data_IF_844611908623
#
_entry.id   IF_844611908623
#
_cell.length_a   1.000
_cell.length_b   1.000
_cell.length_c   1.000
_cell.angle_alpha   90.00
_cell.angle_beta   90.00
_cell.angle_gamma   90.00
#
_symmetry.space_group_name_H-M   'P 1'
#
loop_
_entity.id
_entity.type
_entity.pdbx_description
1 polymer ?
#
# COMPACT_ATOMS: atom_id res chain seq x y z
N UNK A 1 0.74 -5.59 -30.12
CA UNK A 1 0.60 -5.47 -28.12
C UNK A 1 0.20 -6.55 -27.45
N UNK A 2 1.49 -7.16 -26.94
CA UNK A 2 0.70 -8.38 -25.79
C UNK A 2 -0.44 -8.32 -25.05
N UNK A 3 -1.42 -9.43 -25.55
CA UNK A 3 -2.43 -8.42 -24.08
C UNK A 3 -1.91 -8.69 -23.01
N UNK A 4 -1.91 -7.88 -22.02
CA UNK A 4 -1.85 -7.48 -20.52
C UNK A 4 -2.43 -8.89 -19.32
N UNK A 5 -1.83 -9.05 -18.38
CA UNK A 5 -2.30 -10.22 -17.53
C UNK A 5 -3.82 -9.73 -16.74
N UNK A 6 -4.44 -10.42 -16.43
CA UNK A 6 -6.00 -9.97 -15.68
C UNK A 6 -5.56 -9.99 -14.36
N UNK A 7 -5.06 -8.86 -13.83
CA UNK A 7 -5.11 -8.78 -12.34
C UNK A 7 -6.19 -9.01 -11.96
N UNK A 8 -6.00 -9.13 -10.44
CA UNK A 8 -7.01 -9.93 -9.64
C UNK A 8 -7.34 -9.17 -8.15
N UNK A 9 -5.85 -8.55 -8.09
CA UNK A 9 -6.15 -7.54 -6.62
C UNK A 9 -4.39 -7.64 -6.51
N UNK A 10 -4.12 -6.75 -5.05
CA UNK A 10 -3.19 -6.86 -4.51
C UNK A 10 -3.38 -7.83 -3.65
N UNK A 11 -1.74 -8.38 -3.61
CA UNK A 11 -1.78 -9.68 -3.07
C UNK A 11 -0.57 -9.75 -1.39
N UNK A 12 -0.04 -9.60 -1.56
CA UNK A 12 1.08 -9.19 -0.83
C UNK A 12 1.93 -8.45 -0.95
N UNK A 13 2.66 -7.58 -0.13
CA UNK A 13 4.28 -6.78 0.04
C UNK A 13 5.51 -7.42 0.57
N UNK A 14 6.52 -7.83 -0.05
CA UNK A 14 7.51 -8.37 0.81
C UNK A 14 8.50 -6.88 1.06
N UNK A 15 9.09 -6.72 2.51
CA UNK A 15 9.80 -5.50 2.89
C UNK A 15 11.29 -6.09 2.96
N UNK A 16 12.09 -5.58 2.77
CA UNK A 16 13.43 -6.16 4.00
C UNK A 16 13.12 -5.39 4.59
N UNK A 17 13.24 -5.90 6.06
CA UNK A 17 13.92 -5.28 7.24
C UNK A 17 15.34 -5.82 8.04
N UNK A 18 16.21 -5.36 8.85
CA UNK A 18 17.47 -5.12 9.24
C UNK A 18 17.28 -5.97 10.53
N UNK A 19 16.18 -6.32 11.76
CA UNK A 19 16.20 -7.25 12.44
C UNK A 19 14.65 -7.85 12.68
N UNK A 20 14.90 -8.89 12.27
CA UNK A 20 13.37 -9.89 12.07
C UNK A 20 12.66 -9.91 13.75
N UNK A 21 13.84 -9.85 14.25
CA UNK A 21 12.85 -10.14 15.64
C UNK A 21 12.15 -8.75 16.41
N UNK A 22 12.71 -7.56 15.82
CA UNK A 22 12.09 -6.19 16.45
C UNK A 22 10.46 -5.73 14.49
N UNK A 23 11.43 -6.70 14.04
CA UNK A 23 10.09 -6.64 13.09
C UNK A 23 8.79 -7.47 13.40
N UNK A 24 9.01 -8.48 14.21
CA UNK A 24 8.39 -9.98 14.61
C UNK A 24 7.61 -8.99 15.92
N UNK A 25 8.17 -8.29 16.86
CA UNK A 25 7.60 -7.36 17.68
C UNK A 25 6.15 -6.63 17.09
N UNK A 26 7.12 -5.41 16.29
CA UNK A 26 6.07 -4.62 15.71
C UNK A 26 4.67 -5.24 15.07
N UNK A 27 5.01 -6.16 14.40
CA UNK A 27 4.08 -6.71 13.00
C UNK A 27 3.10 -7.68 13.95
N UNK A 28 3.76 -8.47 14.75
CA UNK A 28 2.87 -9.74 15.26
C UNK A 28 2.24 -9.49 17.04
N UNK A 29 2.99 -8.73 17.54
CA UNK A 29 2.94 -8.75 19.01
C UNK A 29 2.01 -7.14 19.02
N UNK A 30 2.38 -5.93 18.41
CA UNK A 30 1.91 -4.90 18.43
C UNK A 30 0.73 -5.16 17.53
N UNK A 31 0.81 -5.14 16.16
CA UNK A 31 -0.20 -5.34 15.31
C UNK A 31 -1.07 -6.46 15.25
N UNK A 32 -0.36 -7.34 15.19
CA UNK A 32 -1.66 -8.67 15.54
C UNK A 32 -1.61 -9.40 13.86
N UNK A 33 -0.92 -9.24 13.91
CA UNK A 33 -0.85 -9.82 12.13
C UNK A 33 -0.45 -11.67 13.02
N UNK A 34 -0.72 -12.84 12.35
CA UNK A 34 -0.67 -14.00 12.24
C UNK A 34 0.71 -14.79 11.44
N UNK A 35 1.51 -15.38 12.50
CA UNK A 35 2.76 -15.61 11.57
C UNK A 35 2.32 -17.37 10.87
N UNK A 36 2.73 -17.15 9.70
CA UNK A 36 1.98 -18.22 8.95
C UNK A 36 3.34 -19.73 8.33
N UNK A 37 4.63 -18.84 8.40
CA UNK A 37 6.03 -19.52 8.11
C UNK A 37 6.67 -18.00 8.95
N UNK A 38 7.89 -18.90 9.15
CA UNK A 38 9.00 -18.37 10.11
C UNK A 38 10.52 -19.02 9.83
N UNK A 39 11.55 -18.37 9.84
CA UNK A 39 12.70 -19.02 9.60
C UNK A 39 13.64 -17.60 9.71
N UNK A 40 15.22 -18.36 9.65
CA UNK A 40 16.08 -17.26 10.08
C UNK A 40 16.12 -15.73 9.21
N UNK A 41 15.89 -16.08 7.78
CA UNK A 41 16.00 -15.20 7.10
C UNK A 41 14.52 -14.20 6.68
N UNK A 42 13.15 -15.03 7.21
CA UNK A 42 11.87 -14.66 6.90
C UNK A 42 11.00 -14.98 7.82
N UNK A 43 9.85 -13.93 7.74
CA UNK A 43 8.50 -13.88 8.21
C UNK A 43 7.68 -13.57 7.47
N UNK A 44 6.60 -15.06 7.17
CA UNK A 44 5.34 -14.78 6.56
C UNK A 44 4.25 -14.68 7.21
N UNK A 45 3.51 -13.36 7.33
CA UNK A 45 2.55 -12.84 7.70
C UNK A 45 1.43 -13.05 7.05
N UNK A 46 0.10 -12.65 7.79
CA UNK A 46 -1.04 -13.04 7.35
C UNK A 46 -2.62 -12.08 8.86
N UNK A 47 -3.24 -11.29 8.44
CA UNK A 47 -4.57 -10.87 8.80
C UNK A 47 -5.31 -12.11 9.12
N UNK A 48 -6.48 -11.73 9.71
CA UNK A 48 -7.17 -13.11 10.28
C UNK A 48 -8.78 -13.54 9.55
N UNK A 49 -8.75 -12.36 8.54
CA UNK A 49 -9.73 -12.33 7.25
C UNK A 49 -9.56 -13.09 6.35
N UNK A 50 -7.84 -13.31 5.88
CA UNK A 50 -7.42 -14.08 4.46
C UNK A 50 -6.73 -15.41 4.63
N UNK A 51 -7.49 -16.56 3.49
CA UNK A 51 -7.10 -17.17 3.44
C UNK A 51 -5.80 -18.11 2.58
N UNK A 52 -5.03 -17.05 2.02
CA UNK A 52 -3.79 -17.05 1.48
C UNK A 52 -3.09 -17.48 2.71
N UNK A 53 -1.63 -18.19 2.10
CA UNK A 53 -0.32 -18.37 3.07
C UNK A 53 -0.34 -17.15 3.69
N UNK A 54 -0.07 -16.29 2.95
CA UNK A 54 0.74 -14.63 3.45
C UNK A 54 0.03 -13.38 2.61
N UNK A 55 0.25 -11.95 3.46
CA UNK A 55 -0.08 -11.30 2.32
C UNK A 55 0.92 -9.97 2.75
N UNK A 56 1.84 -10.50 3.97
CA UNK A 56 3.30 -9.64 4.26
C UNK A 56 3.99 -10.39 4.28
N UNK A 57 5.13 -10.15 3.84
CA UNK A 57 6.75 -10.72 4.15
C UNK A 57 7.43 -10.18 4.62
N UNK A 58 8.56 -10.31 5.98
CA UNK A 58 9.55 -9.68 6.31
C UNK A 58 10.63 -10.47 5.65
N UNK A 59 11.67 -10.07 4.98
CA UNK A 59 13.04 -10.59 4.89
C UNK A 59 14.27 -9.66 5.86
N UNK A 60 14.89 -10.75 6.28
CA UNK A 60 16.45 -10.17 6.50
C UNK A 60 17.05 -9.76 5.69
N UNK A 61 17.86 -8.37 5.99
CA UNK A 61 18.72 -7.71 4.96
C UNK A 61 18.90 -6.96 5.73
N UNK A 62 20.71 -6.21 4.83
CA UNK A 62 21.41 -5.22 5.57
C UNK A 62 20.92 -3.44 5.56
N UNK A 63 19.76 -3.22 5.04
CA UNK A 63 18.79 -1.86 4.53
C UNK A 63 17.59 -1.94 4.27
N UNK A 64 16.76 -1.23 4.80
CA UNK A 64 15.40 -1.15 4.86
C UNK A 64 14.99 -1.05 3.57
N UNK A 65 13.90 -1.73 2.79
CA UNK A 65 13.29 -1.62 1.53
C UNK A 65 12.13 -2.04 1.75
N UNK A 66 11.41 -1.62 0.17
CA UNK A 66 10.41 -2.75 -0.92
C UNK A 66 11.49 -3.61 -1.80
N UNK A 67 11.42 -4.70 -1.23
CA UNK A 67 11.67 -6.04 -2.19
C UNK A 67 11.12 -5.80 -3.80
N UNK A 68 9.25 -6.36 -3.31
CA UNK A 68 8.63 -6.29 -4.52
C UNK A 68 7.21 -6.44 -3.80
N UNK A 69 6.42 -5.91 -4.88
CA UNK A 69 5.01 -5.61 -4.51
C UNK A 69 4.42 -6.98 -5.35
N UNK A 70 3.25 -7.83 -4.77
CA UNK A 70 2.68 -8.96 -5.72
C UNK A 70 1.13 -8.24 -5.89
N UNK A 71 1.15 -9.09 -7.02
CA UNK A 71 -0.68 -9.08 -7.56
C UNK A 71 -1.09 -10.20 -7.99
N UNK A 72 -1.90 -10.66 -7.69
CA UNK A 72 -2.54 -12.31 -7.82
C UNK A 72 -3.29 -11.81 -9.18
N UNK A 73 -3.17 -12.71 -10.31
CA UNK A 73 -3.80 -12.78 -11.72
C UNK A 73 -4.59 -13.67 -11.81
N UNK A 74 -5.25 -13.79 -12.26
CA UNK A 74 -6.90 -14.64 -12.83
C UNK A 74 -6.57 -16.48 -13.28
N UNK A 75 -5.85 -16.74 -14.00
CA UNK A 75 -5.48 -17.99 -14.65
C UNK A 75 -4.17 -17.96 -14.43
N UNK A 76 -3.32 -19.46 -14.28
CA UNK A 76 -2.03 -19.64 -14.75
C UNK A 76 -1.45 -19.40 -16.14
N UNK A 77 -2.07 -18.84 -17.15
CA UNK A 77 -1.77 -18.16 -18.48
C UNK A 77 -1.53 -16.77 -18.46
N UNK A 78 -2.35 -16.08 -17.33
CA UNK A 78 -2.24 -15.04 -16.85
C UNK A 78 -0.59 -14.52 -16.42
N UNK A 79 0.39 -15.37 -15.80
CA UNK A 79 1.62 -15.27 -15.57
C UNK A 79 2.61 -15.57 -16.35
N UNK A 80 2.32 -15.89 -17.80
CA UNK A 80 3.01 -16.10 -19.01
C UNK A 80 2.31 -15.10 -19.95
N UNK A 81 1.12 -14.25 -19.59
CA UNK A 81 0.98 -12.81 -20.33
C UNK A 81 1.78 -11.77 -19.53
N UNK A 82 1.78 -12.29 -18.31
CA UNK A 82 2.49 -10.88 -17.65
C UNK A 82 3.99 -11.34 -18.21
N UNK A 83 4.77 -12.37 -18.42
CA UNK A 83 6.12 -12.25 -18.78
C UNK A 83 6.29 -11.73 -20.42
N UNK A 84 4.88 -11.97 -21.32
CA UNK A 84 5.20 -11.67 -22.80
C UNK A 84 4.72 -10.29 -22.52
N UNK A 85 4.04 -9.25 -21.90
CA UNK A 85 3.59 -8.14 -21.75
C UNK A 85 4.41 -7.57 -21.52
N UNK A 86 5.17 -7.71 -20.11
CA UNK A 86 6.40 -6.68 -19.93
C UNK A 86 7.65 -6.72 -20.59
N UNK A 87 7.99 -8.13 -21.15
CA UNK A 87 9.47 -8.47 -22.09
C UNK A 87 9.03 -7.35 -24.03
N UNK A 88 7.59 -7.38 -24.06
CA UNK A 88 7.50 -6.40 -25.43
C UNK A 88 6.71 -5.09 -25.11
N UNK A 89 7.11 -4.71 -23.54
CA UNK A 89 7.83 -3.07 -23.07
C UNK A 89 8.95 -2.83 -22.84
N UNK A 90 9.93 -4.08 -22.91
CA UNK A 90 11.24 -3.85 -22.59
C UNK A 90 11.65 -3.55 -21.50
N UNK A 91 10.55 -4.26 -20.52
CA UNK A 91 11.40 -4.49 -19.12
C UNK A 91 11.95 -5.20 -18.89
N UNK A 92 12.81 -5.61 -18.02
CA UNK A 92 13.33 -6.55 -17.19
C UNK A 92 12.38 -7.51 -16.48
N UNK A 93 12.63 -9.02 -16.91
CA UNK A 93 11.06 -9.89 -16.36
C UNK A 93 12.77 -10.97 -15.85
N UNK A 94 11.86 -11.86 -14.83
CA UNK A 94 12.47 -12.68 -14.28
C UNK A 94 11.49 -13.97 -13.94
N UNK A 95 11.15 -15.01 -14.30
CA UNK A 95 10.53 -15.73 -14.14
C UNK A 95 10.91 -17.13 -12.92
N UNK A 96 10.35 -16.88 -11.81
CA UNK A 96 9.87 -17.39 -10.35
C UNK A 96 9.45 -18.70 -9.90
N UNK A 97 10.35 -19.81 -10.31
CA UNK A 97 9.85 -21.36 -10.50
C UNK A 97 9.12 -21.49 -8.76
N UNK A 98 8.26 -22.11 -8.56
CA UNK A 98 7.51 -22.73 -7.15
C UNK A 98 8.67 -23.12 -6.52
N UNK A 99 9.02 -22.63 -4.89
CA UNK A 99 9.87 -23.24 -4.46
C UNK A 99 11.73 -22.37 -4.29
N UNK A 100 11.79 -21.80 -5.20
CA UNK A 100 13.05 -21.01 -5.81
C UNK A 100 12.36 -19.11 -5.28
N UNK A 101 11.13 -19.18 -4.97
CA UNK A 101 10.68 -17.81 -4.14
C UNK A 101 9.87 -17.44 -3.06
N UNK A 102 9.03 -17.04 -2.88
CA UNK A 102 8.35 -16.46 -1.63
C UNK A 102 7.51 -18.11 -1.27
N UNK A 103 7.75 -18.53 0.18
CA UNK A 103 7.20 -19.80 0.56
C UNK A 103 5.78 -19.76 0.25
N UNK A 104 5.27 -20.69 -0.18
CA UNK A 104 3.54 -20.97 -0.33
C UNK A 104 3.15 -20.12 -1.97
N UNK A 105 4.13 -19.27 -2.61
CA UNK A 105 3.83 -18.93 -4.10
C UNK A 105 4.03 -19.90 -4.85
N UNK A 106 3.25 -19.73 -5.89
CA UNK A 106 3.34 -20.93 -7.23
C UNK A 106 4.51 -20.00 -7.83
N UNK A 107 4.07 -20.57 -9.37
CA UNK A 107 4.73 -20.19 -9.95
C UNK A 107 5.12 -18.78 -10.38
N UNK A 108 5.54 -17.78 -10.56
CA UNK A 108 5.31 -16.65 -10.56
C UNK A 108 6.20 -16.10 -11.48
N UNK A 109 5.85 -14.32 -12.18
CA UNK A 109 6.85 -13.75 -12.68
C UNK A 109 7.23 -12.51 -11.96
N UNK A 110 8.46 -12.07 -11.72
CA UNK A 110 8.71 -10.71 -11.56
C UNK A 110 9.49 -9.64 -12.64
N UNK A 111 8.60 -8.49 -12.50
CA UNK A 111 9.17 -7.44 -13.44
C UNK A 111 9.34 -6.34 -12.71
N UNK A 112 10.72 -5.25 -13.18
CA UNK A 112 10.48 -3.99 -13.24
C UNK A 112 9.54 -3.15 -13.82
N UNK A 113 8.30 -2.84 -13.31
CA UNK A 113 7.27 -2.01 -14.28
C UNK A 113 7.41 -0.78 -14.66
N UNK A 114 6.70 -0.52 -15.87
CA UNK A 114 7.29 1.24 -16.31
C UNK A 114 8.07 2.42 -15.58
N UNK A 115 7.41 1.69 -14.17
CA UNK A 115 7.67 3.61 -12.84
C UNK A 115 8.57 3.17 -12.06
N UNK A 116 9.06 1.72 -12.44
CA UNK A 116 10.69 1.35 -12.24
C UNK A 116 10.67 0.40 -10.22
N UNK A 117 9.33 0.10 -10.11
CA UNK A 117 8.90 -1.26 -9.09
C UNK A 117 8.76 -2.39 -9.37
N UNK A 118 9.39 -3.27 -8.65
CA UNK A 118 9.93 -4.86 -8.58
C UNK A 118 8.57 -5.13 -8.54
N UNK A 119 7.08 -5.98 -9.35
CA UNK A 119 6.03 -6.52 -9.53
C UNK A 119 6.21 -7.98 -9.36
N UNK A 120 5.90 -8.65 -8.63
CA UNK A 120 5.47 -10.22 -8.86
C UNK A 120 4.25 -10.44 -9.24
N UNK A 121 3.74 -11.14 -10.47
CA UNK A 121 2.50 -11.57 -11.41
C UNK A 121 2.23 -13.10 -10.90
N UNK A 122 1.17 -13.51 -10.15
CA UNK A 122 1.17 -15.23 -9.61
C UNK A 122 -0.23 -15.68 -10.01
N UNK A 123 -0.63 -16.90 -10.15
CA UNK A 123 -1.67 -17.35 -10.01
C UNK A 123 -2.35 -17.69 -8.90
N UNK A 124 -1.39 -18.83 -8.43
CA UNK A 124 -1.45 -19.56 -6.89
C UNK A 124 -0.69 -19.17 -5.74
N UNK A 125 -1.08 -19.53 -4.74
CA UNK A 125 -0.67 -19.32 -3.51
C UNK A 125 -1.36 -20.73 -2.65
N UNK A 126 -0.68 -21.27 -1.24
CA UNK A 126 -1.08 -21.94 -0.76
C UNK A 126 -2.47 -21.37 0.16
N UNK A 127 -3.30 -22.48 0.87
CA UNK A 127 -4.30 -21.76 1.53
C UNK A 127 -3.87 -22.02 3.11
N UNK A 128 -4.40 -21.51 3.47
CA UNK A 128 -3.86 -21.05 5.33
C UNK A 128 -5.53 -21.58 5.97
N UNK A 129 -5.65 -21.46 6.98
CA UNK A 129 -6.53 -22.05 8.05
C UNK A 129 -7.65 -20.50 7.90
N UNK A 130 -8.94 -20.64 7.93
CA UNK A 130 -9.41 -19.40 8.67
C UNK A 130 -9.60 -19.17 9.75
N UNK A 131 -9.76 -17.95 9.88
CA UNK A 131 -8.95 -17.21 11.23
C UNK A 131 -10.35 -16.52 12.24
N UNK A 132 -10.88 -16.11 10.63
CA UNK A 132 -12.26 -15.27 11.15
C UNK A 132 -13.10 -15.31 12.42
N UNK A 133 -13.50 -16.36 13.15
CA UNK A 133 -13.72 -16.88 14.32
C UNK A 133 -12.93 -16.94 15.51
N UNK A 134 -11.56 -17.30 15.10
CA UNK A 134 -10.91 -16.92 16.19
C UNK A 134 -10.50 -15.83 16.96
N UNK A 135 -11.51 -15.54 17.87
CA UNK A 135 -11.36 -14.84 18.69
C UNK A 135 -10.54 -14.68 19.77
N UNK A 136 -10.03 -15.84 19.84
CA UNK A 136 -8.93 -16.23 20.75
C UNK A 136 -7.69 -16.20 20.92
N UNK A 137 -7.02 -15.37 19.30
CA UNK A 137 -6.11 -15.31 18.71
C UNK A 137 -6.03 -13.81 18.12
N UNK A 138 -6.74 -13.04 18.28
CA UNK A 138 -7.03 -11.65 18.11
C UNK A 138 -6.22 -11.22 19.12
N UNK A 139 -5.10 -10.11 18.46
CA UNK A 139 -4.44 -9.08 19.24
C UNK A 139 -3.81 -7.49 18.86
N UNK A 140 -3.21 -6.88 19.69
CA UNK A 140 -2.98 -5.47 18.80
C UNK A 140 -4.09 -4.62 18.52
N UNK A 141 -3.85 -4.60 17.16
CA UNK A 141 -5.10 -3.69 16.41
C UNK A 141 -5.91 -4.80 15.14
N UNK A 142 -5.94 -6.07 15.42
CA UNK A 142 -6.90 -6.91 15.32
C UNK A 142 -6.73 -7.02 13.73
N UNK A 143 -5.81 -6.80 12.82
CA UNK A 143 -5.43 -6.94 11.49
C UNK A 143 -6.40 -7.63 10.70
N UNK A 144 -7.48 -7.56 9.84
CA UNK A 144 -8.46 -8.01 9.19
C UNK A 144 -7.48 -8.61 7.89
N UNK A 145 -6.93 -7.88 7.37
CA UNK A 145 -5.99 -8.55 6.04
C UNK A 145 -5.28 -7.14 5.64
N UNK A 146 -4.16 -7.67 4.92
CA UNK A 146 -3.66 -6.45 3.48
C UNK A 146 -4.63 -6.25 2.82
N UNK A 147 -4.52 -4.37 2.59
CA UNK A 147 -5.47 -4.14 1.50
C UNK A 147 -5.02 -3.09 0.10
N UNK A 148 -3.95 -2.39 0.82
CA UNK A 148 -3.43 -1.91 -0.35
C UNK A 148 -1.93 -1.21 -0.52
N UNK A 149 -1.65 -0.65 -1.29
CA UNK A 149 -0.50 -0.36 -1.16
C UNK A 149 -0.29 1.10 -2.01
N UNK A 150 0.10 1.88 -1.22
CA UNK A 150 0.59 3.45 -1.35
C UNK A 150 1.69 3.66 -1.89
N UNK A 151 2.51 4.37 -3.22
CA UNK A 151 3.39 4.18 -3.92
C UNK A 151 3.50 5.57 -4.12
N UNK A 152 5.02 6.31 -4.08
CA UNK A 152 5.67 7.62 -4.27
C UNK A 152 5.85 7.56 -5.91
N UNK A 153 5.35 8.11 -7.23
CA UNK A 153 6.28 8.00 -8.60
C UNK A 153 6.18 9.46 -8.90
N UNK A 154 7.26 9.64 -9.85
CA UNK A 154 7.13 11.00 -10.07
C UNK A 154 6.44 11.85 -11.66
N UNK A 155 5.89 10.55 -11.74
CA UNK A 155 4.45 10.52 -13.31
C UNK A 155 3.68 10.14 -12.86
N UNK A 156 2.65 10.66 -12.37
CA UNK A 156 1.23 10.13 -11.86
C UNK A 156 0.45 10.35 -13.40
N UNK A 157 -0.01 10.79 -13.91
CA UNK A 157 -0.54 10.42 -15.83
C UNK A 157 0.10 9.21 -16.23
N UNK A 158 1.57 8.79 -15.90
CA UNK A 158 2.04 7.47 -16.62
C UNK A 158 1.35 6.25 -15.82
N UNK A 159 1.64 6.61 -14.33
CA UNK A 159 0.97 5.18 -13.56
C UNK A 159 -0.21 4.90 -14.01
N UNK A 160 -1.34 6.03 -14.18
CA UNK A 160 -2.65 6.12 -13.91
C UNK A 160 -2.74 5.49 -15.35
N UNK A 161 -1.90 5.41 -16.53
CA UNK A 161 -2.58 4.75 -18.21
C UNK A 161 -2.01 3.49 -17.78
N UNK A 162 -0.65 3.10 -17.32
CA UNK A 162 -0.03 2.03 -16.94
C UNK A 162 -1.13 0.90 -15.88
N UNK A 163 -1.90 1.54 -14.90
CA UNK A 163 -2.23 0.25 -14.17
C UNK A 163 -3.85 0.32 -14.55
N UNK A 164 -4.09 1.25 -15.35
CA UNK A 164 -5.62 1.34 -16.23
C UNK A 164 -5.41 0.33 -17.85
N UNK A 165 -4.20 0.40 -18.31
CA UNK A 165 -3.96 -0.79 -19.09
C UNK A 165 -3.72 -2.14 -18.33
N UNK A 166 -3.37 -2.64 -16.95
CA UNK A 166 -3.44 -3.69 -16.55
C UNK A 166 -5.35 -4.03 -16.18
N UNK A 167 -5.96 -3.21 -16.72
CA UNK A 167 -7.34 -3.51 -15.67
C UNK A 167 -7.96 -2.74 -14.87
N UNK A 168 -6.96 -1.71 -14.19
CA UNK A 168 -7.80 -1.27 -12.99
C UNK A 168 -8.89 -0.35 -12.75
N UNK A 169 -9.73 -0.38 -12.23
CA UNK A 169 -10.61 0.92 -12.41
C UNK A 169 -9.89 2.22 -11.26
N UNK A 170 -10.55 3.41 -11.84
CA UNK A 170 -10.26 4.60 -10.88
C UNK A 170 -11.30 4.64 -9.64
N UNK A 171 -11.11 4.93 -8.30
CA UNK A 171 -12.33 5.45 -7.28
C UNK A 171 -12.05 6.88 -6.86
N UNK A 172 -10.57 7.29 -6.92
CA UNK A 172 -10.66 8.84 -6.71
C UNK A 172 -9.34 9.40 -7.36
N UNK A 173 -9.55 10.57 -7.39
CA UNK A 173 -8.13 11.44 -8.15
C UNK A 173 -7.84 12.81 -7.24
N UNK A 174 -6.95 13.54 -7.29
CA UNK A 174 -6.42 14.89 -6.86
C UNK A 174 -6.26 15.36 -8.04
N UNK A 175 -7.02 16.33 -8.50
CA UNK A 175 -6.54 16.75 -9.86
C UNK A 175 -6.25 18.51 -9.65
N UNK A 176 -4.95 19.03 -10.02
CA UNK A 176 -5.25 20.75 -10.19
C UNK A 176 -6.68 21.65 -10.98
N UNK A 177 -6.36 22.78 -10.81
CA UNK A 177 -7.28 23.32 -11.79
C UNK A 177 -7.35 23.15 -13.07
N UNK A 178 -6.49 23.00 -13.56
CA UNK A 178 -6.49 22.41 -15.23
C UNK A 178 -6.24 20.58 -15.27
N UNK A 179 -6.96 20.33 -14.25
CA UNK A 179 -6.82 18.87 -14.73
C UNK A 179 -5.42 18.05 -14.54
N UNK A 180 -4.77 18.85 -13.93
CA UNK A 180 -3.21 18.13 -14.01
C UNK A 180 -3.18 17.24 -12.77
N UNK A 181 -2.85 15.65 -13.01
CA UNK A 181 -3.20 14.38 -11.72
C UNK A 181 -2.05 14.63 -10.65
N UNK A 182 -2.20 14.88 -9.15
CA UNK A 182 -1.44 14.85 -8.79
C UNK A 182 -1.17 13.27 -7.64
N UNK A 183 -2.71 12.89 -7.59
CA UNK A 183 -2.45 11.19 -7.64
C UNK A 183 -3.77 10.56 -7.73
N UNK A 184 -3.83 9.17 -7.75
CA UNK A 184 -4.71 8.27 -8.26
C UNK A 184 -4.71 7.18 -7.09
N UNK A 185 -6.58 6.59 -6.93
CA UNK A 185 -6.79 5.74 -6.36
C UNK A 185 -6.74 4.96 -7.28
N UNK A 186 -6.25 2.97 -7.38
CA UNK A 186 -6.58 2.40 -8.38
C UNK A 186 -7.16 0.66 -7.78
N UNK A 187 -8.62 0.24 -8.21
CA UNK A 187 -8.80 -0.68 -7.46
C UNK A 187 -8.65 -1.95 -8.96
N UNK A 188 -9.39 -3.04 -8.47
CA UNK A 188 -9.33 -4.37 -9.02
C UNK A 188 -10.19 -5.26 -8.20
N UNK A 189 -9.79 -5.28 -6.93
CA UNK A 189 -11.16 -5.65 -5.97
C UNK A 189 -12.15 -4.50 -5.07
N UNK A 190 -13.31 -4.94 -4.74
CA UNK A 190 -14.22 -3.97 -4.40
C UNK A 190 -13.96 -2.94 -3.34
N UNK A 191 -12.70 -2.60 -3.02
CA UNK A 191 -12.28 -1.54 -1.72
C UNK A 191 -11.66 -0.52 -2.62
N UNK A 192 -11.88 0.88 -1.96
CA UNK A 192 -11.26 2.25 -2.63
C UNK A 192 -10.16 1.55 -3.49
N UNK A 193 -8.99 0.74 -3.21
CA UNK A 193 -7.87 0.63 -4.26
C UNK A 193 -7.22 -0.23 -3.77
N UNK A 194 -6.80 -0.66 -4.85
CA UNK A 194 -5.67 -1.89 -4.92
C UNK A 194 -3.99 -1.22 -4.83
N UNK A 195 -4.21 -0.13 -4.84
CA UNK A 195 -2.81 0.81 -5.48
C UNK A 195 -3.27 2.21 -5.34
N UNK A 196 -2.33 2.67 -4.68
CA UNK A 196 -2.97 4.34 -4.87
C UNK A 196 -1.36 4.74 -5.51
N UNK A 197 -1.87 6.38 -5.98
CA UNK A 197 -0.03 6.58 -6.33
C UNK A 197 -0.20 8.51 -5.98
N UNK A 198 0.84 8.34 -5.12
CA UNK A 198 1.33 9.70 -4.84
C UNK A 198 2.10 10.64 -5.17
N UNK A 199 2.11 11.64 -5.85
CA UNK A 199 2.93 12.40 -6.98
C UNK A 199 3.91 13.00 -6.05
N UNK A 200 5.54 12.54 -5.88
CA UNK A 200 7.04 12.63 -5.18
C UNK A 200 8.14 12.25 -5.70
N UNK A 201 8.99 12.25 -5.73
CA UNK A 201 9.71 11.99 -6.03
C UNK A 201 10.34 9.86 -5.55
N UNK A 202 10.05 9.50 -6.58
CA UNK A 202 10.31 7.84 -6.35
C UNK A 202 10.70 7.07 -7.65
N UNK A 203 11.04 5.96 -8.02
CA UNK A 203 10.39 5.41 -7.00
C UNK A 203 10.56 4.90 -5.83
N UNK A 204 9.24 4.99 -4.58
CA UNK A 204 9.84 4.89 -3.35
C UNK A 204 8.27 4.23 -2.38
N UNK A 205 8.33 3.23 -2.03
CA UNK A 205 7.06 2.84 -1.38
C UNK A 205 6.44 3.86 -0.05
N UNK A 206 5.77 4.16 -0.08
CA UNK A 206 5.26 5.61 0.66
C UNK A 206 4.72 4.27 1.75
N UNK A 207 4.03 3.64 2.00
CA UNK A 207 3.22 2.75 2.61
C UNK A 207 2.54 1.63 2.42
N UNK A 208 2.58 0.30 3.57
CA UNK A 208 1.33 -0.63 3.17
C UNK A 208 0.08 -0.58 3.83
N UNK A 209 -1.33 -0.81 3.62
CA UNK A 209 -2.23 -0.44 4.26
C UNK A 209 -2.85 -1.24 4.60
N UNK A 210 -3.32 -1.82 6.28
CA UNK A 210 -4.07 -2.74 6.52
C UNK A 210 -5.02 -2.63 7.39
N UNK A 211 -6.21 -3.61 6.92
CA UNK A 211 -7.92 -3.17 7.25
C UNK A 211 -7.66 -4.03 8.71
N UNK A 212 -8.80 -2.97 9.19
CA UNK A 212 -9.06 -3.52 10.62
C UNK A 212 -10.97 -3.62 10.64
N UNK A 213 -11.58 -4.17 11.51
CA UNK A 213 -13.06 -4.26 11.35
C UNK A 213 -13.42 -2.88 12.15
N UNK A 214 -13.20 -2.20 12.77
CA UNK A 214 -13.83 -0.97 13.87
C UNK A 214 -12.96 -0.28 14.13
N UNK A 215 -13.66 0.46 14.00
CA UNK A 215 -12.86 2.11 14.37
C UNK A 215 -11.89 2.17 15.88
N UNK A 216 -12.63 1.69 16.72
CA UNK A 216 -11.85 1.27 18.23
C UNK A 216 -10.84 0.34 17.83
N UNK A 217 -10.72 -0.38 17.45
CA UNK A 217 -8.70 -1.21 16.75
C UNK A 217 -7.62 -0.25 16.22
N UNK A 218 -8.40 0.94 15.52
CA UNK A 218 -7.53 2.08 15.51
C UNK A 218 -7.28 2.77 16.94
N UNK A 219 -7.92 3.22 17.45
CA UNK A 219 -7.56 3.77 18.70
C UNK A 219 -7.35 3.06 19.79
N UNK A 220 -7.41 1.92 19.74
CA UNK A 220 -6.94 0.67 20.68
C UNK A 220 -5.25 0.50 20.66
N UNK A 221 -4.79 0.65 19.28
CA UNK A 221 -3.48 0.69 18.89
C UNK A 221 -3.12 1.67 19.15
N UNK A 222 -3.46 2.39 19.31
CA UNK A 222 -2.64 3.87 19.80
C UNK A 222 -2.15 3.87 21.24
N UNK A 223 -3.37 3.62 21.90
CA UNK A 223 -3.52 3.08 23.32
C UNK A 223 -2.14 2.44 24.24
N UNK A 224 -2.29 1.29 23.09
CA UNK A 224 -0.90 0.47 23.12
C UNK A 224 0.27 0.77 23.20
N UNK A 225 0.60 1.68 21.81
CA UNK A 225 1.69 2.13 21.91
C UNK A 225 2.07 3.54 23.42
N UNK A 226 1.26 3.88 23.24
CA UNK A 226 0.97 5.17 24.49
C UNK A 226 1.22 4.52 25.69
N UNK A 227 0.75 3.00 26.37
CA UNK A 227 1.14 2.22 27.48
C UNK A 227 2.42 1.88 27.59
N UNK A 228 2.97 1.53 26.45
CA UNK A 228 4.31 1.45 26.54
C UNK A 228 5.29 1.93 26.34
N UNK A 229 4.91 3.25 26.05
CA UNK A 229 5.90 3.99 25.81
C UNK A 229 6.82 4.17 24.50
N UNK A 230 5.72 3.97 23.78
CA UNK A 230 6.22 3.42 22.11
C UNK A 230 5.22 4.63 21.32
N UNK A 231 4.90 5.82 21.42
CA UNK A 231 4.19 6.49 20.88
C UNK A 231 5.32 7.37 19.90
N UNK A 232 6.28 7.52 19.89
CA UNK A 232 7.52 7.61 18.79
C UNK A 232 7.03 6.80 17.41
N UNK A 233 6.70 5.62 17.66
CA UNK A 233 6.15 4.92 16.61
C UNK A 233 4.87 5.74 15.54
N UNK A 234 4.55 6.23 16.58
CA UNK A 234 2.79 6.77 16.14
C UNK A 234 3.29 8.13 15.25
N UNK A 235 3.14 7.40 13.56
CA UNK A 235 3.55 9.04 12.91
C UNK A 235 2.58 10.11 12.56
N UNK A 236 1.29 9.72 12.35
CA UNK A 236 0.01 10.13 12.12
C UNK A 236 -1.07 9.84 12.41
N UNK A 237 -2.14 10.88 12.80
CA UNK A 237 -3.39 10.35 13.55
C UNK A 237 -3.32 9.88 14.80
N UNK A 238 -4.49 9.61 15.51
CA UNK A 238 -5.56 8.97 14.60
C UNK A 238 -6.74 9.89 14.16
N UNK A 239 -6.80 9.29 12.82
CA UNK A 239 -7.75 10.65 11.84
C UNK A 239 -8.85 10.48 10.81
N UNK A 240 -9.38 11.76 10.12
CA UNK A 240 -10.35 10.83 9.01
C UNK A 240 -9.78 11.46 7.40
N UNK A 241 -9.66 10.44 6.49
CA UNK A 241 -9.64 10.76 4.81
C UNK A 241 -10.80 11.19 4.55
N UNK A 242 -10.62 12.30 3.66
CA UNK A 242 -11.13 12.98 2.64
C UNK A 242 -11.39 12.11 1.88
N UNK A 243 -10.10 11.48 1.19
CA UNK A 243 -10.19 10.86 0.27
C UNK A 243 -10.37 9.14 0.69
N UNK A 244 -11.10 8.34 0.01
CA UNK A 244 -11.49 7.20 0.55
C UNK A 244 -12.39 6.79 1.75
N UNK A 245 -12.48 7.89 2.04
CA UNK A 245 -13.16 8.28 3.92
C UNK A 245 -12.35 7.40 5.27
N UNK A 246 -11.30 6.85 4.85
CA UNK A 246 -11.04 6.15 5.90
C UNK A 246 -10.79 6.65 7.43
N UNK A 247 -11.14 6.39 7.98
CA UNK A 247 -10.59 6.60 9.82
C UNK A 247 -9.30 5.70 9.76
N UNK A 248 -8.37 6.42 10.34
CA UNK A 248 -6.89 5.56 9.71
C UNK A 248 -5.72 6.02 11.39
N UNK A 249 -4.87 5.54 11.27
CA UNK A 249 -3.74 5.63 12.36
C UNK A 249 -2.50 5.02 11.66
N UNK A 250 -1.08 6.11 11.09
CA UNK A 250 -0.18 5.70 10.60
C UNK A 250 0.75 5.45 11.49
N UNK A 251 1.71 4.45 11.32
CA UNK A 251 2.68 4.04 12.11
C UNK A 251 4.06 3.69 11.54
N UNK A 252 5.13 3.75 12.45
CA UNK A 252 6.51 3.57 11.74
C UNK A 252 6.59 2.36 12.47
N UNK A 253 7.18 0.83 11.52
CA UNK A 253 7.98 -0.16 12.31
C UNK A 253 9.34 0.42 12.86
N UNK A 254 10.09 -0.61 12.98
CA UNK A 254 11.64 0.02 13.72
C UNK A 254 12.52 0.14 12.59
N UNK A 255 12.13 -0.33 11.65
CA UNK A 255 13.08 0.37 10.26
C UNK A 255 12.42 1.17 9.17
N UNK A 256 11.68 1.80 9.56
CA UNK A 256 11.09 3.32 9.45
C UNK A 256 9.76 2.91 8.10
N UNK A 257 9.40 1.53 8.00
CA UNK A 257 8.69 1.50 6.91
C UNK A 257 7.28 1.69 7.34
N UNK A 258 6.45 2.49 6.75
CA UNK A 258 5.14 3.17 7.23
C UNK A 258 3.82 1.95 6.99
N UNK A 259 3.12 2.26 7.66
CA UNK A 259 1.66 1.54 8.06
C UNK A 259 1.29 2.55 8.12
N UNK A 260 -0.60 1.62 6.88
CA UNK A 260 -1.76 2.95 7.77
C UNK A 260 -2.45 1.49 7.90
N UNK A 261 -3.05 1.25 9.64
CA UNK A 261 -3.89 0.63 9.80
C UNK A 261 -5.44 1.61 9.98
N UNK A 262 -6.09 1.31 8.97
CA UNK A 262 -7.49 1.76 8.57
C UNK A 262 -8.87 0.99 8.82
N UNK A 263 -9.82 1.47 8.76
CA UNK A 263 -10.89 0.89 8.39
C UNK A 263 -12.28 2.13 8.20
N UNK A 264 -13.30 1.75 8.00
CA UNK A 264 -14.59 2.73 7.55
C UNK A 264 -14.25 3.47 5.87
N UNK A 265 -13.64 2.61 4.97
CA UNK A 265 -13.76 2.85 3.39
C UNK A 265 -15.26 2.89 3.01
N UNK A 266 -15.68 2.35 1.66
CA UNK A 266 -17.07 2.60 0.91
C UNK A 266 -16.37 1.31 -0.34
N UNK A 267 -17.56 0.71 -0.83
CA UNK A 267 -17.41 -0.19 -1.72
C UNK A 267 -17.53 0.25 -3.04
N UNK A 268 -16.45 0.15 -4.19
CA UNK A 268 -16.51 0.50 -5.59
C UNK A 268 -17.36 -0.58 -6.45
N UNK A 269 -17.63 -1.89 -5.66
CA UNK A 269 -18.42 -3.05 -6.84
C UNK A 269 -19.69 -2.34 -7.21
N UNK A 270 -20.34 -1.26 -7.11
CA UNK A 270 -21.65 -0.60 -7.76
C UNK A 270 -21.18 -0.56 -8.92
N UNK A 271 -22.47 -0.97 -9.48
CA UNK A 271 -22.00 -0.60 -10.81
C UNK A 271 -22.02 1.02 -11.39
N UNK A 272 -23.07 1.70 -10.28
CA UNK A 272 -23.16 3.30 -10.18
C UNK A 272 -22.11 3.89 -9.71
N UNK A 273 -20.93 3.39 -9.26
CA UNK A 273 -19.78 4.35 -8.94
C UNK A 273 -19.08 4.29 -9.69
N UNK A 274 -18.85 5.61 -9.66
CA UNK A 274 -18.40 6.70 -10.31
C UNK A 274 -17.02 7.58 -9.77
N UNK A 275 -15.66 7.93 -10.65
CA UNK A 275 -14.47 8.55 -9.73
C UNK A 275 -14.92 9.89 -9.08
N UNK A 276 -14.99 10.10 -8.18
CA UNK A 276 -14.44 11.11 -7.21
C UNK A 276 -13.40 11.95 -7.76
N UNK A 277 -13.84 13.03 -8.14
CA UNK A 277 -12.46 14.29 -8.30
C UNK A 277 -12.20 15.26 -6.89
N UNK A 278 -11.27 15.05 -6.86
CA UNK A 278 -10.56 16.20 -5.88
C UNK A 278 -10.00 16.96 -6.01
N UNK A 279 -10.56 18.42 -5.92
CA UNK A 279 -9.42 19.36 -6.10
C UNK A 279 -7.93 19.53 -5.21
N UNK A 280 -7.21 19.78 -5.44
CA UNK A 280 -5.88 19.72 -5.09
C UNK A 280 -5.42 20.98 -3.79
N UNK A 281 -6.68 22.08 -4.00
CA UNK A 281 -6.73 23.14 -3.21
C UNK A 281 -7.65 22.95 -1.80
N UNK A 282 -8.22 21.77 -1.95
CA UNK A 282 -9.66 21.36 -0.74
C UNK A 282 -8.78 20.19 0.16
N UNK A 283 -8.25 21.15 1.69
CA UNK A 283 -7.49 20.39 2.40
C UNK A 283 -8.61 18.86 2.68
N UNK A 284 -10.07 19.03 2.91
CA UNK A 284 -9.98 17.79 3.39
C UNK A 284 -9.93 16.47 2.85
N UNK A 285 -9.52 17.04 1.90
CA UNK A 285 -8.56 15.50 0.86
C UNK A 285 -8.02 14.76 1.82
N UNK A 286 -6.92 15.77 2.41
CA UNK A 286 -6.07 15.35 3.30
C UNK A 286 -6.47 14.55 4.80
N UNK A 287 -7.25 15.48 5.62
CA UNK A 287 -7.43 14.92 6.99
C UNK A 287 -9.06 15.83 6.83
N UNK A 288 -10.15 15.01 6.77
CA UNK A 288 -11.84 15.29 7.33
C UNK A 288 -11.50 16.09 8.34
N UNK A 289 -11.07 15.58 9.55
CA UNK A 289 -11.03 16.76 10.67
C UNK A 289 -9.93 18.29 10.65
N UNK A 290 -9.56 18.70 9.62
CA UNK A 290 -8.52 19.49 9.49
C UNK A 290 -7.27 18.95 10.25
N UNK A 291 -6.94 18.05 10.41
CA UNK A 291 -5.00 17.53 11.56
C UNK A 291 -4.36 18.33 10.39
N UNK A 292 -2.91 18.78 10.62
CA UNK A 292 -2.32 18.95 9.99
C UNK A 292 -0.83 17.79 9.36
N UNK A 293 -0.86 18.13 8.37
CA UNK A 293 -0.06 16.78 7.68
C UNK A 293 1.61 17.17 7.83
N UNK A 294 1.97 16.20 8.44
CA UNK A 294 3.50 16.26 8.86
C UNK A 294 4.52 16.73 7.81
N UNK A 295 5.51 17.06 7.52
CA UNK A 295 6.65 17.61 6.64
C UNK A 295 6.64 15.81 6.19
N UNK A 296 7.07 14.69 6.82
CA UNK A 296 7.69 13.49 7.17
C UNK A 296 6.73 12.79 6.01
N UNK A 297 5.37 13.05 6.61
CA UNK A 297 4.50 12.48 5.23
C UNK A 297 4.58 12.52 3.67
N UNK A 298 4.97 13.71 3.68
CA UNK A 298 5.92 13.88 1.72
C UNK A 298 7.07 13.63 1.41
N UNK A 299 8.06 13.34 2.41
CA UNK A 299 9.86 13.76 2.36
C UNK A 299 9.80 11.98 2.29
N UNK A 300 9.45 11.49 3.12
CA UNK A 300 9.96 9.87 3.57
C UNK A 300 9.04 8.97 3.23
N UNK A 301 9.75 8.17 2.65
CA UNK A 301 9.07 7.03 2.15
C UNK A 301 10.60 6.11 1.75
N UNK A 302 10.11 4.65 1.84
CA UNK A 302 11.04 3.50 1.68
C UNK A 302 11.55 3.38 0.39
N UNK A 303 13.10 2.93 0.41
CA UNK A 303 13.60 2.97 -1.18
C UNK A 303 13.14 1.39 -1.52
N UNK A 304 13.20 1.58 -2.90
CA UNK A 304 12.96 0.44 -4.01
C UNK A 304 13.47 -0.31 -4.51
N UNK A 305 14.01 -1.81 -4.55
CA UNK A 305 15.13 -2.94 -4.67
C UNK A 305 14.53 -3.20 -6.29
N UNK A 306 15.88 -3.24 -7.13
CA UNK A 306 15.50 -4.04 -8.70
C UNK A 306 15.36 -5.45 -8.27
N UNK A 307 15.43 -6.18 -9.59
CA UNK A 307 15.23 -7.75 -9.56
C UNK A 307 16.54 -8.62 -8.71
N UNK A 308 17.68 -7.27 -9.01
CA UNK A 308 19.25 -8.10 -8.69
C UNK A 308 18.81 -7.48 -6.93
N UNK A 309 18.48 -7.04 -6.42
CA UNK A 309 18.64 -6.67 -4.90
C UNK A 309 19.60 -5.15 -4.97
N UNK A 310 19.37 -4.37 -5.51
CA UNK A 310 19.78 -2.89 -5.98
C UNK A 310 18.69 -1.91 -5.52
N UNK A 311 19.41 -0.54 -4.99
CA UNK A 311 18.59 0.20 -5.00
C UNK A 311 18.11 1.14 -6.17
N UNK A 312 17.08 1.38 -6.43
CA UNK A 312 16.90 2.15 -7.67
C UNK A 312 17.00 3.13 -7.12
N UNK A 313 17.00 3.82 -8.70
CA UNK A 313 17.25 5.20 -8.66
C UNK A 313 15.91 6.47 -8.47
N UNK A 314 16.15 7.38 -7.63
CA UNK A 314 15.28 7.77 -7.57
C UNK A 314 15.32 9.16 -8.21
N UNK A 315 14.12 9.36 -8.71
CA UNK A 315 13.84 10.46 -10.15
C UNK A 315 12.85 11.94 -9.00
N UNK A 316 12.98 13.34 -8.99
CA UNK A 316 12.35 14.13 -8.74
C UNK A 316 11.15 14.22 -9.50
N UNK A 317 9.61 14.43 -8.58
CA UNK A 317 8.73 14.69 -9.57
C UNK A 317 8.52 16.10 -9.81
N UNK A 318 7.60 15.70 -11.12
CA UNK A 318 7.53 17.14 -12.13
C UNK A 318 5.87 17.73 -11.24
N UNK A 319 5.32 17.06 -10.69
CA UNK A 319 4.35 17.98 -9.54
C UNK A 319 4.50 17.24 -8.33
N UNK A 320 4.76 18.01 -7.14
CA UNK A 320 4.76 18.08 -6.02
C UNK A 320 3.53 18.19 -5.61
N UNK A 321 2.69 17.35 -4.65
CA UNK A 321 1.43 17.80 -3.99
C UNK A 321 2.04 18.53 -2.75
N UNK A 322 3.05 18.28 -2.47
CA UNK A 322 3.84 19.19 -0.84
C UNK A 322 4.09 20.48 -1.15
N UNK A 323 4.24 20.73 -2.64
CA UNK A 323 4.55 22.34 -2.70
C UNK A 323 3.42 23.14 -3.10
N UNK A 324 1.92 22.68 -2.89
CA UNK A 324 0.84 22.86 -3.23
C UNK A 324 0.45 23.42 -2.05
N UNK A 325 0.66 25.49 -2.43
CA UNK A 325 -0.37 25.81 -0.98
C UNK A 325 -1.66 25.54 -0.46
N UNK A 326 -1.73 25.47 0.89
CA UNK A 326 -2.98 25.04 1.40
C UNK A 326 -3.78 26.04 2.31
N UNK A 327 -4.31 26.77 1.89
CA UNK A 327 -5.16 27.80 2.96
C UNK A 327 -4.05 28.70 3.62
N UNK A 328 -4.90 29.88 3.45
CA UNK A 328 -4.08 31.51 4.18
C UNK A 328 -3.22 31.13 4.86
N UNK A 329 -3.38 30.07 5.35
CA UNK A 329 -2.41 30.48 7.01
C UNK A 329 -1.42 29.20 7.08
N UNK A 330 -1.43 28.12 6.19
CA UNK A 330 -0.08 27.22 6.09
C UNK A 330 -0.92 25.87 6.63
N UNK A 331 -1.39 26.31 7.29
CA UNK A 331 -2.07 25.01 8.61
C UNK A 331 -3.29 24.22 7.95
N UNK A 332 -3.35 24.15 7.17
CA UNK A 332 -4.72 23.18 6.64
C UNK A 332 -5.51 23.53 7.35
N UNK A 333 -5.94 23.91 8.08
CA UNK A 333 -7.35 24.18 8.54
C UNK A 333 -8.43 24.90 7.65
N UNK A 334 -9.71 24.16 7.41
CA UNK A 334 -10.58 24.94 6.36
C UNK A 334 -11.78 25.14 7.93
N UNK A 335 -11.43 26.37 7.68
CA UNK A 335 -13.08 27.24 8.54
C UNK A 335 -13.97 26.68 7.91
N UNK A 336 -14.88 25.83 8.84
CA UNK A 336 -15.87 25.36 8.13
C UNK A 336 -16.99 26.41 8.36
N UNK A 337 -17.09 27.52 8.36
CA UNK A 337 -17.89 28.84 8.09
C UNK A 337 -17.64 29.59 7.30
N UNK A 338 -17.00 29.03 6.27
CA UNK A 338 -16.24 30.19 4.83
C UNK A 338 -17.42 29.26 3.51
N UNK A 339 -18.42 28.24 3.97
CA UNK A 339 -18.99 27.11 2.93
C UNK A 339 -20.07 27.64 2.38
N UNK A 340 -20.62 29.48 3.03
CA UNK A 340 -21.82 30.07 2.85
C UNK A 340 -21.87 31.34 1.81
N UNK A 341 -20.99 31.04 0.48
CA UNK A 341 -21.32 32.60 0.21
C UNK A 341 -21.12 32.00 -2.01
#
# INVERSE_FOLDING_TARGET
MSTPPDVVRSAYAQLVVTDLAKARWFWCDMLGFHVQYEDEEMLCLRGTDELTHHSLVLRQGGTAALDHLAYRVRTPEDVDRAEEYFTALGRPVRRVPRGQGTPGVGDAVRVVDPLGFPVEFFHDIDRAERLIQRYDLRRGAEIARLDHFNICTPDIPAAYAHYQALGFGCSETIEGDEHELYAAWMYRKQTVHDVAFTGGAGPRLHHVGVATHESHHVLRTADIFGSLRKEHHIERGPGRHGVSNAFYLYLRDPDGHRVEIYTSDYYTGDPDHETYRWNVHDDRRRDFWGNAVIESWYKEAAPVLDLDGRPQPVVEAVLDESAVQVGADGLGIVDPVRQDD
#
